data_IF_358921824434
#
_entry.id   IF_358921824434
#
_cell.length_a   1.000
_cell.length_b   1.000
_cell.length_c   1.000
_cell.angle_alpha   90.00
_cell.angle_beta   90.00
_cell.angle_gamma   90.00
#
_symmetry.space_group_name_H-M   'P 1'
#
loop_
_entity.id
_entity.type
_entity.pdbx_description
1 polymer ?
2 non-polymer ?
3 water ?
#
# COMPACT_ATOMS: atom_id res chain seq x y z
N UNK A 14 0.98 19.97 14.86
CA UNK A 14 0.60 21.33 14.47
C UNK A 14 -0.83 21.29 13.90
N UNK A 15 -1.21 20.15 13.33
CA UNK A 15 -2.61 19.88 12.99
C UNK A 15 -3.19 18.88 13.97
N UNK A 16 -4.48 19.00 14.27
CA UNK A 16 -5.09 18.11 15.26
C UNK A 16 -6.52 17.76 14.92
N UNK A 17 -6.94 16.60 15.41
CA UNK A 17 -8.31 16.14 15.28
C UNK A 17 -9.24 16.88 16.22
N UNK A 18 -10.34 17.40 15.69
CA UNK A 18 -11.33 18.06 16.51
C UNK A 18 -12.42 17.06 16.91
N UNK A 19 -13.04 16.48 15.88
CA UNK A 19 -14.07 15.47 16.10
C UNK A 19 -14.12 14.48 14.94
N UNK A 20 -14.61 13.28 15.22
CA UNK A 20 -14.87 12.30 14.17
C UNK A 20 -16.27 11.74 14.33
N UNK A 21 -17.09 11.94 13.30
CA UNK A 21 -18.50 11.60 13.31
C UNK A 21 -18.82 10.39 12.45
N UNK A 22 -19.52 9.43 13.03
CA UNK A 22 -19.93 8.23 12.30
C UNK A 22 -20.95 8.58 11.22
N UNK A 23 -20.62 8.29 9.97
CA UNK A 23 -21.56 8.51 8.88
C UNK A 23 -22.32 7.23 8.54
N UNK A 24 -21.58 6.14 8.38
CA UNK A 24 -22.18 4.85 8.05
C UNK A 24 -21.30 3.71 8.54
N UNK A 25 -21.89 2.77 9.26
CA UNK A 25 -21.13 1.66 9.83
C UNK A 25 -21.60 0.28 9.34
N UNK A 26 -20.66 -0.50 8.81
CA UNK A 26 -20.94 -1.87 8.43
C UNK A 26 -20.40 -2.84 9.48
N UNK A 27 -20.29 -4.10 9.09
CA UNK A 27 -19.73 -5.12 9.98
C UNK A 27 -18.22 -4.96 10.07
N UNK A 28 -17.60 -4.70 8.92
CA UNK A 28 -16.15 -4.63 8.84
C UNK A 28 -15.61 -3.22 8.76
N UNK A 29 -16.36 -2.33 8.11
CA UNK A 29 -15.83 -1.03 7.80
C UNK A 29 -16.85 0.07 8.10
N UNK A 30 -16.37 1.21 8.58
CA UNK A 30 -17.22 2.35 8.82
C UNK A 30 -16.71 3.57 8.08
N UNK A 31 -17.60 4.52 7.86
CA UNK A 31 -17.27 5.75 7.18
C UNK A 31 -17.47 6.91 8.15
N UNK A 32 -16.46 7.75 8.29
CA UNK A 32 -16.51 8.83 9.26
C UNK A 32 -16.29 10.19 8.61
N UNK A 33 -16.92 11.20 9.19
CA UNK A 33 -16.61 12.58 8.87
C UNK A 33 -15.59 13.07 9.87
N UNK A 34 -14.42 13.48 9.38
CA UNK A 34 -13.34 13.88 10.27
C UNK A 34 -13.17 15.38 10.27
N UNK A 35 -13.35 16.00 11.44
CA UNK A 35 -13.12 17.43 11.59
C UNK A 35 -11.79 17.66 12.27
N UNK A 36 -10.94 18.45 11.65
CA UNK A 36 -9.60 18.68 12.17
C UNK A 36 -9.20 20.15 11.99
N UNK A 37 -8.16 20.54 12.72
CA UNK A 37 -7.63 21.90 12.62
C UNK A 37 -6.34 21.92 11.81
N UNK A 38 -6.26 22.77 10.79
CA UNK A 38 -5.04 22.89 10.00
C UNK A 38 -4.04 23.79 10.74
N UNK A 39 -2.82 24.00 10.21
CA UNK A 39 -1.87 24.80 11.00
C UNK A 39 -2.27 26.26 11.20
N UNK A 40 -3.13 26.80 10.34
CA UNK A 40 -3.57 28.19 10.47
C UNK A 40 -4.60 28.33 11.58
N UNK A 41 -5.10 27.21 12.08
CA UNK A 41 -6.14 27.22 13.08
C UNK A 41 -7.52 27.12 12.45
N UNK A 42 -7.54 26.85 11.16
CA UNK A 42 -8.80 26.71 10.44
C UNK A 42 -9.35 25.29 10.55
N UNK A 43 -10.67 25.20 10.64
CA UNK A 43 -11.35 23.92 10.73
C UNK A 43 -11.63 23.36 9.35
N UNK A 44 -11.26 22.11 9.14
CA UNK A 44 -11.50 21.44 7.86
C UNK A 44 -12.10 20.06 8.09
N UNK A 45 -12.59 19.46 7.00
CA UNK A 45 -13.17 18.14 7.10
C UNK A 45 -12.49 17.15 6.18
N UNK A 46 -12.68 15.87 6.49
CA UNK A 46 -12.15 14.80 5.68
C UNK A 46 -13.14 13.64 5.76
N UNK A 47 -13.26 12.89 4.69
CA UNK A 47 -14.03 11.66 4.73
C UNK A 47 -13.06 10.53 5.01
N UNK A 48 -13.27 9.85 6.13
CA UNK A 48 -12.32 8.83 6.55
C UNK A 48 -12.95 7.46 6.62
N UNK A 49 -12.21 6.48 6.13
CA UNK A 49 -12.64 5.10 6.19
C UNK A 49 -11.88 4.40 7.31
N UNK A 50 -12.60 3.67 8.15
CA UNK A 50 -11.94 2.94 9.22
C UNK A 50 -12.51 1.54 9.29
N UNK A 51 -11.65 0.59 9.65
CA UNK A 51 -12.12 -0.75 9.93
C UNK A 51 -12.73 -0.75 11.32
N UNK A 52 -13.69 -1.65 11.53
CA UNK A 52 -14.44 -1.69 12.78
C UNK A 52 -13.86 -2.71 13.76
N UNK A 53 -12.89 -3.47 13.28
CA UNK A 53 -12.46 -4.68 13.97
C UNK A 53 -11.21 -4.54 14.82
N UNK A 54 -10.74 -3.32 15.02
CA UNK A 54 -9.55 -3.15 15.85
C UNK A 54 -9.93 -3.02 17.32
N UNK A 55 -9.17 -3.69 18.15
CA UNK A 55 -9.39 -3.70 19.59
C UNK A 55 -8.07 -3.33 20.22
N UNK A 56 -7.42 -4.28 20.88
CA UNK A 56 -6.13 -3.97 21.47
C UNK A 56 -4.96 -4.39 20.60
N UNK A 57 -5.08 -4.18 19.29
CA UNK A 57 -4.01 -4.58 18.39
C UNK A 57 -3.25 -3.33 17.99
N UNK A 58 -1.99 -3.53 17.61
CA UNK A 58 -1.10 -2.44 17.25
C UNK A 58 -1.35 -1.98 15.82
N UNK A 59 -2.02 -2.83 15.06
CA UNK A 59 -2.42 -2.50 13.70
C UNK A 59 -3.63 -3.36 13.35
N UNK A 60 -4.31 -3.00 12.27
CA UNK A 60 -5.47 -3.76 11.84
C UNK A 60 -5.08 -5.16 11.43
N UNK A 61 -3.97 -5.28 10.70
CA UNK A 61 -3.58 -6.56 10.18
C UNK A 61 -2.09 -6.70 9.97
N UNK A 62 -1.72 -7.72 9.21
CA UNK A 62 -0.35 -7.94 8.83
C UNK A 62 -0.31 -8.22 7.34
N UNK A 63 0.77 -7.81 6.69
CA UNK A 63 1.08 -8.34 5.38
C UNK A 63 2.34 -9.15 5.57
N UNK A 64 2.39 -10.32 4.93
CA UNK A 64 3.52 -11.19 5.11
C UNK A 64 4.38 -11.16 3.86
N UNK A 65 5.66 -10.86 4.03
CA UNK A 65 6.61 -11.01 2.95
C UNK A 65 7.34 -12.32 3.18
N UNK A 66 6.88 -13.37 2.49
CA UNK A 66 7.38 -14.73 2.69
C UNK A 66 8.51 -15.02 1.73
N UNK A 67 9.71 -15.16 2.27
CA UNK A 67 10.87 -15.40 1.43
C UNK A 67 11.14 -16.89 1.38
N UNK A 68 10.80 -17.49 0.25
CA UNK A 68 11.03 -18.91 0.06
C UNK A 68 12.51 -19.10 -0.21
N UNK A 69 13.20 -19.78 0.71
CA UNK A 69 14.63 -19.96 0.57
C UNK A 69 14.93 -21.43 0.30
N UNK A 70 15.66 -21.66 -0.79
CA UNK A 70 16.02 -23.00 -1.20
C UNK A 70 17.46 -22.99 -1.67
N UNK A 71 18.24 -24.00 -1.30
CA UNK A 71 19.66 -24.03 -1.66
C UNK A 71 19.90 -24.10 -3.17
N UNK A 72 18.98 -24.69 -3.92
CA UNK A 72 19.17 -24.80 -5.37
C UNK A 72 18.39 -23.76 -6.15
N UNK A 73 17.81 -22.80 -5.46
CA UNK A 73 17.03 -21.77 -6.13
C UNK A 73 17.38 -20.37 -5.67
N UNK A 74 17.14 -19.40 -6.54
CA UNK A 74 17.10 -18.00 -6.12
C UNK A 74 15.98 -17.88 -5.10
N UNK A 75 16.12 -16.96 -4.14
CA UNK A 75 15.01 -16.70 -3.23
C UNK A 75 13.79 -16.29 -4.02
N UNK A 76 12.63 -16.77 -3.58
CA UNK A 76 11.37 -16.37 -4.17
C UNK A 76 10.52 -15.64 -3.15
N UNK A 77 9.64 -14.76 -3.64
CA UNK A 77 8.62 -14.18 -2.80
C UNK A 77 7.33 -14.93 -3.04
N UNK A 78 6.74 -15.42 -1.96
CA UNK A 78 5.51 -16.18 -2.06
C UNK A 78 4.32 -15.22 -2.03
N UNK A 79 3.59 -15.18 -3.13
CA UNK A 79 2.46 -14.27 -3.25
C UNK A 79 1.18 -15.07 -3.39
N UNK A 80 0.05 -14.45 -3.09
CA UNK A 80 -1.22 -15.12 -3.24
C UNK A 80 -2.10 -14.41 -4.26
N UNK A 81 -2.83 -15.19 -5.05
CA UNK A 81 -3.79 -14.60 -5.97
C UNK A 81 -5.16 -14.92 -5.42
N UNK A 82 -5.99 -13.89 -5.37
CA UNK A 82 -7.22 -13.95 -4.63
C UNK A 82 -8.26 -13.08 -5.29
N UNK A 83 -9.51 -13.51 -5.30
CA UNK A 83 -10.56 -12.63 -5.76
C UNK A 83 -10.81 -11.59 -4.70
N UNK A 84 -10.86 -10.33 -5.11
CA UNK A 84 -11.11 -9.24 -4.18
C UNK A 84 -12.35 -8.46 -4.61
N UNK A 85 -13.46 -8.67 -3.89
CA UNK A 85 -14.74 -8.00 -4.20
C UNK A 85 -14.62 -6.48 -4.35
N UNK A 86 -13.84 -5.78 -3.50
CA UNK A 86 -13.77 -4.35 -3.77
C UNK A 86 -13.15 -4.05 -5.14
N UNK A 87 -12.22 -4.90 -5.58
CA UNK A 87 -11.58 -4.70 -6.87
C UNK A 87 -12.35 -5.31 -8.03
N UNK A 88 -13.39 -6.09 -7.72
CA UNK A 88 -14.15 -6.77 -8.75
C UNK A 88 -13.26 -7.58 -9.67
N UNK A 89 -12.24 -8.19 -9.09
CA UNK A 89 -11.26 -8.93 -9.85
C UNK A 89 -10.22 -9.58 -8.95
N UNK A 90 -9.31 -10.31 -9.56
CA UNK A 90 -8.31 -11.05 -8.81
C UNK A 90 -7.11 -10.15 -8.51
N UNK A 91 -6.48 -10.36 -7.37
CA UNK A 91 -5.35 -9.53 -6.98
C UNK A 91 -4.17 -10.38 -6.53
N UNK A 92 -2.96 -9.94 -6.86
CA UNK A 92 -1.75 -10.58 -6.39
C UNK A 92 -1.27 -9.79 -5.18
N UNK A 93 -1.18 -10.45 -4.03
CA UNK A 93 -0.87 -9.76 -2.79
C UNK A 93 0.14 -10.53 -1.96
N UNK A 94 0.71 -9.84 -0.98
CA UNK A 94 1.36 -10.52 0.13
C UNK A 94 0.27 -11.24 0.89
N UNK A 95 0.57 -12.44 1.40
CA UNK A 95 -0.39 -13.05 2.32
C UNK A 95 -0.68 -12.08 3.44
N UNK A 96 -1.96 -11.87 3.74
CA UNK A 96 -2.35 -10.81 4.66
C UNK A 96 -3.71 -11.07 5.28
N UNK A 97 -3.92 -10.51 6.47
CA UNK A 97 -5.18 -10.66 7.15
C UNK A 97 -5.19 -9.85 8.43
N UNK A 98 -6.36 -9.75 9.05
CA UNK A 98 -6.50 -9.04 10.31
C UNK A 98 -5.69 -9.75 11.40
N UNK A 99 -5.18 -8.96 12.34
CA UNK A 99 -4.61 -9.54 13.55
C UNK A 99 -5.75 -9.90 14.48
N UNK A 100 -5.79 -11.16 14.94
CA UNK A 100 -6.86 -11.58 15.84
C UNK A 100 -6.66 -10.95 17.21
N UNK A 101 -7.73 -10.93 18.01
CA UNK A 101 -7.67 -10.38 19.36
C UNK A 101 -6.66 -11.14 20.21
N UNK A 102 -5.79 -10.39 20.87
CA UNK A 102 -4.76 -10.97 21.73
C UNK A 102 -3.60 -11.60 20.97
N UNK A 103 -3.73 -11.65 19.64
CA UNK A 103 -2.67 -12.20 18.81
C UNK A 103 -1.59 -11.16 18.51
N UNK A 104 -0.35 -11.61 18.39
CA UNK A 104 0.73 -10.71 18.02
C UNK A 104 0.82 -10.62 16.50
N UNK A 105 1.39 -9.52 15.98
CA UNK A 105 1.61 -9.39 14.53
C UNK A 105 2.38 -10.58 13.99
N UNK A 106 3.45 -10.95 14.68
CA UNK A 106 4.28 -12.08 14.29
C UNK A 106 3.46 -13.37 14.23
N UNK A 107 2.62 -13.59 15.24
CA UNK A 107 1.79 -14.79 15.29
C UNK A 107 0.75 -14.78 14.18
N UNK A 108 0.12 -13.62 13.98
CA UNK A 108 -0.85 -13.46 12.91
C UNK A 108 -0.21 -13.70 11.56
N UNK A 109 0.98 -13.15 11.37
CA UNK A 109 1.73 -13.32 10.13
C UNK A 109 1.98 -14.79 9.82
N UNK A 110 2.52 -15.51 10.80
CA UNK A 110 2.86 -16.92 10.63
C UNK A 110 1.62 -17.76 10.38
N UNK A 111 0.55 -17.51 11.15
CA UNK A 111 -0.71 -18.19 10.95
C UNK A 111 -1.30 -17.92 9.57
N UNK A 112 -1.32 -16.65 9.19
CA UNK A 112 -1.92 -16.22 7.94
C UNK A 112 -1.16 -16.80 6.75
N UNK A 113 0.16 -16.84 6.86
CA UNK A 113 1.00 -17.44 5.82
C UNK A 113 0.67 -18.92 5.63
N UNK A 114 0.54 -19.63 6.74
CA UNK A 114 0.27 -21.06 6.69
C UNK A 114 -1.14 -21.35 6.18
N UNK A 115 -2.10 -20.55 6.64
CA UNK A 115 -3.50 -20.71 6.21
C UNK A 115 -3.64 -20.53 4.70
N UNK A 116 -2.94 -19.53 4.17
CA UNK A 116 -3.09 -19.16 2.77
C UNK A 116 -2.18 -19.96 1.82
N UNK A 117 -1.04 -20.40 2.31
CA UNK A 117 -0.05 -21.02 1.44
C UNK A 117 0.34 -22.44 1.86
N UNK A 118 0.17 -22.73 3.14
CA UNK A 118 0.62 -24.00 3.69
C UNK A 118 2.04 -23.96 4.20
N UNK A 119 2.76 -22.92 3.84
CA UNK A 119 4.13 -22.77 4.26
C UNK A 119 4.23 -22.50 5.75
N UNK A 120 5.19 -23.16 6.39
CA UNK A 120 5.48 -22.88 7.79
C UNK A 120 6.77 -22.05 7.81
N UNK A 121 6.66 -20.81 8.25
CA UNK A 121 7.76 -19.90 8.15
C UNK A 121 8.40 -19.57 9.48
N UNK A 122 9.53 -18.85 9.41
CA UNK A 122 10.18 -18.34 10.58
C UNK A 122 10.17 -16.81 10.50
N UNK A 123 9.91 -16.16 11.63
CA UNK A 123 9.95 -14.71 11.66
C UNK A 123 11.34 -14.22 11.32
N UNK A 124 11.41 -13.25 10.41
CA UNK A 124 12.68 -12.60 10.13
C UNK A 124 12.68 -11.24 10.79
N UNK A 125 11.65 -10.46 10.52
CA UNK A 125 11.49 -9.15 11.16
C UNK A 125 10.05 -8.68 11.08
N UNK A 126 9.73 -7.66 11.86
CA UNK A 126 8.38 -7.13 11.92
C UNK A 126 8.43 -5.62 12.01
N UNK A 127 7.69 -4.97 11.12
CA UNK A 127 7.72 -3.52 11.00
C UNK A 127 6.89 -2.84 12.08
N UNK A 128 7.07 -1.52 12.24
CA UNK A 128 6.06 -0.76 12.98
C UNK A 128 4.74 -0.80 12.23
N UNK A 129 3.67 -0.34 12.86
CA UNK A 129 2.42 -0.19 12.14
C UNK A 129 2.62 0.80 11.00
N UNK A 130 2.24 0.41 9.80
CA UNK A 130 2.33 1.28 8.64
C UNK A 130 0.97 1.37 7.98
N UNK A 131 0.65 2.54 7.42
CA UNK A 131 -0.69 2.81 6.89
C UNK A 131 -0.92 2.31 5.46
N UNK A 132 -2.08 1.71 5.24
CA UNK A 132 -2.48 1.20 3.93
C UNK A 132 -2.80 2.27 2.91
N UNK A 133 -3.55 3.29 3.35
CA UNK A 133 -4.01 4.36 2.47
C UNK A 133 -4.44 5.54 3.33
N UNK A 134 -3.45 6.30 3.84
CA UNK A 134 -3.61 7.37 4.84
C UNK A 134 -4.45 8.55 4.34
N UNK A 135 -4.50 8.74 3.03
CA UNK A 135 -5.30 9.81 2.46
C UNK A 135 -6.78 9.46 2.47
N UNK A 136 -7.09 8.24 2.91
CA UNK A 136 -8.45 7.73 2.86
C UNK A 136 -8.85 6.95 4.11
N UNK A 137 -7.92 6.15 4.63
CA UNK A 137 -8.25 5.27 5.75
C UNK A 137 -7.21 5.29 6.87
N UNK A 138 -7.59 4.78 8.02
CA UNK A 138 -6.66 4.63 9.14
C UNK A 138 -6.07 3.24 9.16
N UNK A 139 -6.34 2.47 8.12
CA UNK A 139 -5.94 1.07 8.07
C UNK A 139 -4.43 0.92 8.13
N UNK A 140 -3.99 0.06 9.04
CA UNK A 140 -2.58 -0.19 9.23
C UNK A 140 -2.29 -1.68 9.21
N UNK A 141 -1.05 -2.01 8.88
CA UNK A 141 -0.58 -3.37 8.98
C UNK A 141 0.81 -3.39 9.56
N UNK A 142 1.22 -4.54 10.08
CA UNK A 142 2.62 -4.78 10.28
C UNK A 142 3.09 -5.54 9.07
N UNK A 143 4.20 -5.10 8.48
CA UNK A 143 4.80 -5.87 7.42
C UNK A 143 5.78 -6.81 8.07
N UNK A 144 5.45 -8.09 8.06
CA UNK A 144 6.24 -9.08 8.74
C UNK A 144 6.98 -9.89 7.70
N UNK A 145 8.30 -9.73 7.68
CA UNK A 145 9.13 -10.51 6.80
C UNK A 145 9.31 -11.88 7.42
N UNK A 146 9.01 -12.90 6.64
CA UNK A 146 9.07 -14.28 7.10
C UNK A 146 9.87 -15.11 6.13
N UNK A 147 10.83 -15.86 6.66
CA UNK A 147 11.61 -16.75 5.81
C UNK A 147 10.99 -18.14 5.79
N UNK A 148 11.05 -18.78 4.63
CA UNK A 148 10.53 -20.12 4.47
C UNK A 148 11.62 -21.04 3.97
N UNK A 149 12.01 -22.01 4.79
CA UNK A 149 12.93 -23.04 4.34
C UNK A 149 12.20 -23.98 3.40
N UNK A 150 12.37 -23.75 2.10
CA UNK A 150 11.68 -24.55 1.10
C UNK A 150 12.30 -25.92 0.90
N UNK A 151 13.48 -26.13 1.47
CA UNK A 151 14.14 -27.41 1.36
C UNK A 151 13.68 -28.34 2.48
N UNK A 152 13.10 -27.79 3.53
CA UNK A 152 12.61 -28.63 4.61
C UNK A 152 11.44 -29.43 4.05
N UNK A 153 11.32 -30.68 4.48
CA UNK A 153 10.32 -31.60 3.94
C UNK A 153 8.87 -31.17 4.17
N UNK A 154 8.56 -30.61 5.33
CA UNK A 154 7.20 -30.11 5.57
C UNK A 154 6.78 -29.10 4.51
N UNK A 155 7.73 -28.32 4.00
CA UNK A 155 7.44 -27.28 3.03
C UNK A 155 7.59 -27.82 1.61
N UNK A 156 7.90 -29.12 1.50
CA UNK A 156 8.02 -29.76 0.18
C UNK A 156 6.73 -29.56 -0.63
N UNK A 157 5.60 -29.98 -0.08
CA UNK A 157 4.36 -29.68 -0.75
C UNK A 157 3.34 -29.03 0.16
N UNK A 158 3.41 -27.71 0.28
CA UNK A 158 2.54 -26.90 1.11
C UNK A 158 1.10 -27.01 0.65
N UNK A 159 0.21 -27.13 1.61
CA UNK A 159 -1.22 -27.17 1.40
C UNK A 159 -1.80 -26.04 2.21
N UNK A 160 -2.59 -25.15 1.59
CA UNK A 160 -3.12 -24.11 2.47
C UNK A 160 -4.01 -24.66 3.60
N UNK A 161 -3.39 -25.47 4.45
CA UNK A 161 -3.93 -26.00 5.71
C UNK A 161 -5.43 -26.21 5.72
N UNK A 162 -5.84 -27.46 5.49
CA UNK A 162 -7.13 -28.03 5.10
C UNK A 162 -8.17 -27.01 4.64
N UNK A 163 -9.25 -26.89 5.39
CA UNK A 163 -10.31 -25.97 5.03
C UNK A 163 -10.00 -24.57 5.48
N UNK A 164 -10.54 -23.60 4.77
CA UNK A 164 -10.26 -22.25 5.10
C UNK A 164 -11.52 -21.39 4.91
N UNK A 165 -12.15 -21.50 3.75
CA UNK A 165 -13.33 -20.74 3.38
C UNK A 165 -12.99 -19.76 2.28
N UNK A 166 -11.69 -19.62 2.02
CA UNK A 166 -11.17 -18.69 1.03
C UNK A 166 -10.67 -19.49 -0.19
N UNK A 167 -10.50 -18.80 -1.31
CA UNK A 167 -10.06 -19.44 -2.52
C UNK A 167 -8.80 -18.75 -3.00
N UNK A 168 -7.68 -19.34 -2.64
CA UNK A 168 -6.38 -18.70 -2.77
C UNK A 168 -5.41 -19.51 -3.61
N UNK A 169 -4.96 -18.92 -4.70
CA UNK A 169 -3.92 -19.54 -5.51
C UNK A 169 -2.59 -18.98 -5.03
N UNK A 170 -1.59 -19.84 -4.90
CA UNK A 170 -0.28 -19.43 -4.39
C UNK A 170 0.70 -19.24 -5.54
N UNK A 171 1.44 -18.14 -5.52
CA UNK A 171 2.42 -17.88 -6.57
C UNK A 171 3.79 -17.53 -5.99
N UNK A 172 4.81 -18.26 -6.42
CA UNK A 172 6.18 -17.99 -5.97
C UNK A 172 6.98 -17.38 -7.10
N UNK A 173 7.40 -16.13 -6.90
CA UNK A 173 8.16 -15.42 -7.90
C UNK A 173 9.57 -15.13 -7.41
N UNK A 174 10.57 -15.36 -8.28
CA UNK A 174 11.97 -15.07 -7.97
C UNK A 174 12.16 -13.63 -7.52
N UNK A 175 12.87 -13.45 -6.41
CA UNK A 175 13.07 -12.12 -5.85
C UNK A 175 13.87 -11.24 -6.80
N UNK A 176 14.86 -11.83 -7.47
CA UNK A 176 15.74 -11.05 -8.35
C UNK A 176 15.07 -10.61 -9.65
N UNK A 177 13.86 -11.10 -9.90
CA UNK A 177 13.12 -10.71 -11.09
C UNK A 177 11.66 -10.43 -10.78
N UNK A 178 11.39 -9.98 -9.56
CA UNK A 178 10.01 -9.87 -9.10
C UNK A 178 9.15 -8.92 -9.94
N UNK A 179 9.64 -7.70 -10.17
CA UNK A 179 8.84 -6.71 -10.88
C UNK A 179 8.44 -7.14 -12.29
N UNK A 180 9.38 -7.72 -13.02
CA UNK A 180 9.11 -8.16 -14.38
C UNK A 180 8.11 -9.32 -14.37
N UNK A 181 8.25 -10.20 -13.39
CA UNK A 181 7.34 -11.34 -13.28
C UNK A 181 5.95 -10.88 -12.87
N UNK A 182 5.89 -9.79 -12.11
CA UNK A 182 4.62 -9.19 -11.75
C UNK A 182 3.93 -8.51 -12.93
N UNK A 183 4.68 -7.71 -13.69
CA UNK A 183 4.13 -7.06 -14.89
C UNK A 183 3.59 -8.09 -15.87
N UNK A 184 4.33 -9.17 -16.06
CA UNK A 184 3.92 -10.25 -16.96
C UNK A 184 2.58 -10.85 -16.56
N UNK A 185 2.47 -11.22 -15.29
CA UNK A 185 1.27 -11.81 -14.73
C UNK A 185 0.03 -10.93 -14.89
N UNK A 186 0.23 -9.64 -14.65
CA UNK A 186 -0.84 -8.66 -14.49
C UNK A 186 -1.39 -8.06 -15.78
N UNK A 187 -0.68 -8.22 -16.88
CA UNK A 187 -1.20 -7.71 -18.14
C UNK A 187 -2.46 -8.46 -18.51
N UNK A 188 -2.52 -9.77 -18.29
CA UNK A 188 -3.77 -10.45 -18.54
C UNK A 188 -4.82 -10.04 -17.50
N UNK A 189 -5.73 -9.17 -17.95
CA UNK A 189 -6.98 -8.73 -17.30
C UNK A 189 -7.09 -8.35 -15.82
N UNK A 190 -8.22 -8.74 -15.22
CA UNK A 190 -8.53 -8.38 -13.84
C UNK A 190 -7.80 -9.28 -12.90
N UNK A 191 -6.53 -8.93 -12.86
CA UNK A 191 -5.51 -9.43 -11.98
C UNK A 191 -4.68 -8.19 -11.78
N UNK A 192 -4.78 -7.63 -10.58
CA UNK A 192 -4.01 -6.45 -10.21
C UNK A 192 -2.93 -6.78 -9.18
N UNK A 193 -1.74 -6.18 -9.30
CA UNK A 193 -0.75 -6.31 -8.22
C UNK A 193 -1.11 -5.39 -7.08
N UNK A 194 -0.94 -5.87 -5.85
CA UNK A 194 -1.07 -5.05 -4.65
C UNK A 194 -0.01 -3.95 -4.69
N UNK A 195 -0.32 -2.75 -4.20
CA UNK A 195 0.63 -1.64 -4.29
C UNK A 195 1.91 -1.87 -3.51
N UNK A 196 1.78 -2.46 -2.32
CA UNK A 196 2.93 -2.77 -1.47
C UNK A 196 3.82 -3.82 -2.10
N UNK A 197 3.19 -4.83 -2.71
CA UNK A 197 3.93 -5.84 -3.43
C UNK A 197 4.75 -5.20 -4.53
N UNK A 198 4.11 -4.29 -5.27
CA UNK A 198 4.78 -3.64 -6.38
C UNK A 198 5.88 -2.69 -5.91
N UNK A 199 5.61 -1.94 -4.84
CA UNK A 199 6.62 -1.06 -4.24
C UNK A 199 7.85 -1.87 -3.86
N UNK A 200 7.61 -3.01 -3.24
CA UNK A 200 8.66 -3.96 -2.87
C UNK A 200 9.42 -4.38 -4.14
N UNK A 201 8.67 -4.81 -5.14
CA UNK A 201 9.26 -5.25 -6.41
C UNK A 201 10.09 -4.16 -7.06
N UNK A 202 9.57 -2.93 -7.03
CA UNK A 202 10.28 -1.78 -7.59
C UNK A 202 11.64 -1.57 -6.93
N UNK A 203 11.67 -1.61 -5.61
CA UNK A 203 12.91 -1.39 -4.87
C UNK A 203 13.90 -2.52 -5.11
N UNK A 204 13.39 -3.74 -5.30
CA UNK A 204 14.25 -4.87 -5.62
C UNK A 204 14.92 -4.63 -6.96
N UNK A 205 14.18 -4.01 -7.87
CA UNK A 205 14.67 -3.72 -9.20
C UNK A 205 15.64 -2.55 -9.18
N UNK A 206 15.29 -1.49 -8.45
CA UNK A 206 16.15 -0.32 -8.38
C UNK A 206 17.47 -0.66 -7.69
N UNK A 207 17.39 -1.41 -6.60
CA UNK A 207 18.58 -1.82 -5.86
C UNK A 207 19.44 -2.76 -6.70
N UNK A 208 18.78 -3.55 -7.54
CA UNK A 208 19.36 -4.68 -8.26
C UNK A 208 19.81 -5.80 -7.33
N UNK B 14 -14.02 -17.04 -12.88
CA UNK B 14 -15.01 -17.85 -12.16
C UNK B 14 -15.61 -17.14 -10.96
N UNK B 15 -14.89 -16.19 -10.38
CA UNK B 15 -15.51 -15.31 -9.41
C UNK B 15 -15.76 -13.97 -10.09
N UNK B 16 -16.91 -13.39 -9.78
CA UNK B 16 -17.34 -12.16 -10.42
C UNK B 16 -18.25 -11.34 -9.51
N UNK B 17 -18.32 -10.05 -9.76
CA UNK B 17 -19.24 -9.20 -9.01
C UNK B 17 -20.67 -9.47 -9.45
N UNK B 18 -21.53 -9.71 -8.48
CA UNK B 18 -22.93 -9.98 -8.71
C UNK B 18 -23.78 -8.72 -8.65
N UNK B 19 -23.67 -8.00 -7.54
CA UNK B 19 -24.36 -6.73 -7.39
C UNK B 19 -23.52 -5.84 -6.49
N UNK B 20 -23.71 -4.54 -6.64
CA UNK B 20 -23.02 -3.59 -5.77
C UNK B 20 -24.10 -2.67 -5.20
N UNK B 21 -24.27 -2.69 -3.89
CA UNK B 21 -25.32 -1.88 -3.30
C UNK B 21 -24.71 -0.70 -2.56
N UNK B 22 -25.15 0.50 -2.92
CA UNK B 22 -24.67 1.70 -2.28
C UNK B 22 -25.19 1.78 -0.85
N UNK B 23 -24.26 1.83 0.10
CA UNK B 23 -24.62 1.98 1.51
C UNK B 23 -24.58 3.46 1.87
N UNK B 24 -23.48 4.11 1.50
CA UNK B 24 -23.30 5.53 1.77
C UNK B 24 -22.32 6.16 0.78
N UNK B 25 -22.72 7.29 0.19
CA UNK B 25 -21.83 8.00 -0.72
C UNK B 25 -21.52 9.39 -0.20
N UNK B 26 -20.24 9.67 -0.06
CA UNK B 26 -19.77 10.99 0.30
C UNK B 26 -19.27 11.69 -0.95
N UNK B 27 -18.53 12.78 -0.77
CA UNK B 27 -17.98 13.51 -1.90
C UNK B 27 -16.80 12.79 -2.55
N UNK B 28 -15.90 12.27 -1.72
CA UNK B 28 -14.68 11.67 -2.20
C UNK B 28 -14.76 10.16 -2.20
N UNK B 29 -15.50 9.63 -1.22
CA UNK B 29 -15.55 8.21 -0.98
C UNK B 29 -16.97 7.73 -0.74
N UNK B 30 -17.28 6.54 -1.25
CA UNK B 30 -18.57 5.91 -1.01
C UNK B 30 -18.36 4.55 -0.40
N UNK B 31 -19.37 4.04 0.29
CA UNK B 31 -19.28 2.71 0.87
C UNK B 31 -20.37 1.80 0.27
N UNK B 32 -19.93 0.65 -0.21
CA UNK B 32 -20.83 -0.28 -0.88
C UNK B 32 -20.81 -1.67 -0.25
N UNK B 33 -21.94 -2.35 -0.27
CA UNK B 33 -21.94 -3.78 0.03
C UNK B 33 -21.89 -4.53 -1.29
N UNK B 34 -20.86 -5.36 -1.40
CA UNK B 34 -20.55 -6.04 -2.64
C UNK B 34 -20.96 -7.51 -2.58
N UNK B 35 -21.80 -7.92 -3.51
CA UNK B 35 -22.20 -9.31 -3.60
C UNK B 35 -21.41 -9.97 -4.73
N UNK B 36 -20.77 -11.10 -4.42
CA UNK B 36 -19.93 -11.75 -5.40
C UNK B 36 -20.15 -13.24 -5.40
N UNK B 37 -19.77 -13.89 -6.49
CA UNK B 37 -19.91 -15.33 -6.60
C UNK B 37 -18.56 -15.97 -6.36
N UNK B 38 -18.49 -16.86 -5.39
CA UNK B 38 -17.26 -17.59 -5.16
C UNK B 38 -17.26 -18.80 -6.11
N UNK B 39 -16.17 -19.59 -6.12
CA UNK B 39 -16.11 -20.74 -7.04
C UNK B 39 -17.12 -21.84 -6.73
N UNK B 40 -17.60 -21.89 -5.49
CA UNK B 40 -18.53 -22.92 -5.09
C UNK B 40 -19.90 -22.65 -5.70
N UNK B 41 -20.08 -21.46 -6.25
CA UNK B 41 -21.33 -21.06 -6.85
C UNK B 41 -22.18 -20.41 -5.79
N UNK B 42 -21.59 -20.16 -4.63
CA UNK B 42 -22.28 -19.53 -3.53
C UNK B 42 -22.13 -18.01 -3.61
N UNK B 43 -23.18 -17.29 -3.25
CA UNK B 43 -23.11 -15.83 -3.22
C UNK B 43 -22.68 -15.38 -1.82
N UNK B 44 -21.74 -14.44 -1.79
CA UNK B 44 -21.24 -13.90 -0.54
C UNK B 44 -21.25 -12.39 -0.60
N UNK B 45 -21.03 -11.74 0.52
CA UNK B 45 -21.00 -10.28 0.53
C UNK B 45 -19.66 -9.76 1.04
N UNK B 46 -19.38 -8.51 0.69
CA UNK B 46 -18.17 -7.83 1.14
C UNK B 46 -18.52 -6.36 1.32
N UNK B 47 -17.88 -5.72 2.27
CA UNK B 47 -18.01 -4.28 2.39
C UNK B 47 -16.84 -3.63 1.66
N UNK B 48 -17.16 -2.85 0.63
CA UNK B 48 -16.15 -2.28 -0.23
C UNK B 48 -16.17 -0.76 -0.21
N UNK B 49 -14.97 -0.19 -0.20
CA UNK B 49 -14.80 1.25 -0.23
C UNK B 49 -14.39 1.68 -1.63
N UNK B 50 -15.01 2.74 -2.15
CA UNK B 50 -14.63 3.23 -3.46
C UNK B 50 -14.51 4.75 -3.43
N UNK B 51 -13.56 5.26 -4.21
CA UNK B 51 -13.50 6.70 -4.41
C UNK B 51 -14.56 7.06 -5.44
N UNK B 52 -15.08 8.28 -5.35
CA UNK B 52 -16.17 8.70 -6.21
C UNK B 52 -15.59 9.47 -7.38
N UNK B 53 -14.28 9.70 -7.28
CA UNK B 53 -13.62 10.67 -8.13
C UNK B 53 -12.95 10.04 -9.32
N UNK B 54 -13.20 8.74 -9.55
CA UNK B 54 -12.63 8.14 -10.74
C UNK B 54 -13.57 8.34 -11.91
N UNK B 55 -12.98 8.52 -13.08
CA UNK B 55 -13.69 8.88 -14.29
C UNK B 55 -13.44 7.85 -15.39
N UNK B 56 -12.81 8.25 -16.48
CA UNK B 56 -12.44 7.31 -17.55
C UNK B 56 -10.94 6.97 -17.49
N UNK B 57 -10.48 6.63 -16.29
CA UNK B 57 -9.05 6.57 -15.99
C UNK B 57 -8.41 5.19 -15.92
N UNK B 58 -7.08 5.18 -15.96
CA UNK B 58 -6.31 3.95 -15.86
C UNK B 58 -6.16 3.57 -14.39
N UNK B 59 -6.28 4.58 -13.52
CA UNK B 59 -6.27 4.41 -12.07
C UNK B 59 -6.80 5.69 -11.41
N UNK B 60 -7.10 5.64 -10.12
CA UNK B 60 -7.54 6.84 -9.39
C UNK B 60 -6.46 7.91 -9.34
N UNK B 61 -5.24 7.48 -9.04
CA UNK B 61 -4.17 8.42 -8.82
C UNK B 61 -2.78 7.87 -9.10
N UNK B 62 -1.78 8.60 -8.62
CA UNK B 62 -0.40 8.18 -8.74
C UNK B 62 0.31 8.33 -7.41
N UNK B 63 1.26 7.45 -7.14
CA UNK B 63 2.24 7.72 -6.11
C UNK B 63 3.57 7.91 -6.81
N UNK B 64 4.34 8.90 -6.37
CA UNK B 64 5.60 9.18 -7.01
C UNK B 64 6.75 8.74 -6.13
N UNK B 65 7.63 7.93 -6.71
CA UNK B 65 8.89 7.61 -6.05
C UNK B 65 9.95 8.50 -6.65
N UNK B 66 10.26 9.61 -5.97
CA UNK B 66 11.17 10.61 -6.50
C UNK B 66 12.59 10.36 -6.04
N UNK B 67 13.45 9.99 -6.97
CA UNK B 67 14.84 9.71 -6.65
C UNK B 67 15.65 10.96 -6.92
N UNK B 68 16.02 11.65 -5.86
CA UNK B 68 16.84 12.86 -5.96
C UNK B 68 18.28 12.49 -6.23
N UNK B 69 18.77 12.86 -7.40
CA UNK B 69 20.10 12.50 -7.83
C UNK B 69 21.05 13.69 -7.94
N UNK B 70 22.18 13.57 -7.28
CA UNK B 70 23.22 14.59 -7.30
C UNK B 70 24.54 13.88 -7.43
N UNK B 71 25.40 14.42 -8.29
CA UNK B 71 26.68 13.79 -8.55
C UNK B 71 27.46 13.77 -7.24
N UNK B 72 28.18 12.68 -7.01
CA UNK B 72 28.99 12.51 -5.81
C UNK B 72 28.15 12.48 -4.53
N UNK B 73 26.86 12.24 -4.68
CA UNK B 73 25.96 12.11 -3.53
C UNK B 73 25.20 10.79 -3.62
N UNK B 74 24.80 10.27 -2.46
CA UNK B 74 23.82 9.21 -2.47
C UNK B 74 22.55 9.73 -3.08
N UNK B 75 21.87 8.85 -3.79
CA UNK B 75 20.52 9.12 -4.23
C UNK B 75 19.68 9.32 -2.99
N UNK B 76 18.73 10.24 -3.05
CA UNK B 76 17.79 10.37 -1.97
C UNK B 76 16.41 10.02 -2.46
N UNK B 77 15.57 9.55 -1.55
CA UNK B 77 14.17 9.37 -1.85
C UNK B 77 13.45 10.58 -1.29
N UNK B 78 12.69 11.26 -2.14
CA UNK B 78 11.99 12.44 -1.70
C UNK B 78 10.63 12.04 -1.16
N UNK B 79 10.42 12.27 0.12
CA UNK B 79 9.17 11.91 0.75
C UNK B 79 8.46 13.14 1.26
N UNK B 80 7.16 13.01 1.47
CA UNK B 80 6.38 14.09 2.00
C UNK B 80 5.76 13.71 3.33
N UNK B 81 5.78 14.64 4.27
CA UNK B 81 5.12 14.48 5.55
C UNK B 81 3.95 15.42 5.70
N UNK B 82 2.80 14.88 6.08
CA UNK B 82 1.60 15.70 6.21
C UNK B 82 0.65 15.06 7.19
N UNK B 83 -0.15 15.89 7.84
CA UNK B 83 -1.21 15.39 8.69
C UNK B 83 -2.22 14.68 7.82
N UNK B 84 -2.61 13.48 8.25
CA UNK B 84 -3.59 12.69 7.54
C UNK B 84 -4.76 12.45 8.48
N UNK B 85 -5.87 13.17 8.25
CA UNK B 85 -7.07 13.06 9.08
C UNK B 85 -7.57 11.64 9.31
N UNK B 86 -7.55 10.75 8.30
CA UNK B 86 -7.99 9.39 8.64
C UNK B 86 -7.10 8.73 9.68
N UNK B 87 -5.81 9.07 9.66
CA UNK B 87 -4.85 8.52 10.61
C UNK B 87 -4.80 9.33 11.91
N UNK B 88 -5.47 10.48 11.91
CA UNK B 88 -5.46 11.38 13.04
C UNK B 88 -4.05 11.71 13.48
N UNK B 89 -3.14 11.79 12.51
CA UNK B 89 -1.75 11.99 12.79
C UNK B 89 -0.93 12.09 11.52
N UNK B 90 0.36 12.32 11.68
CA UNK B 90 1.23 12.54 10.54
C UNK B 90 1.73 11.25 9.91
N UNK B 91 1.84 11.27 8.59
CA UNK B 91 2.33 10.12 7.84
C UNK B 91 3.45 10.53 6.88
N UNK B 92 4.42 9.65 6.70
CA UNK B 92 5.48 9.84 5.71
C UNK B 92 5.14 9.06 4.45
N UNK B 93 5.02 9.77 3.34
CA UNK B 93 4.53 9.14 2.11
C UNK B 93 5.31 9.51 0.86
N UNK B 94 5.13 8.70 -0.17
CA UNK B 94 5.45 9.09 -1.53
C UNK B 94 4.48 10.22 -1.88
N UNK B 95 4.96 11.24 -2.59
CA UNK B 95 4.03 12.24 -3.11
C UNK B 95 2.94 11.56 -3.92
N UNK B 96 1.69 11.93 -3.69
CA UNK B 96 0.58 11.21 -4.30
C UNK B 96 -0.65 12.09 -4.41
N UNK B 97 -1.46 11.79 -5.42
CA UNK B 97 -2.67 12.55 -5.65
C UNK B 97 -3.45 11.97 -6.81
N UNK B 98 -4.67 12.46 -6.99
CA UNK B 98 -5.52 12.01 -8.09
C UNK B 98 -4.94 12.33 -9.45
N UNK B 99 -5.20 11.44 -10.42
CA UNK B 99 -4.93 11.75 -11.82
C UNK B 99 -6.08 12.59 -12.32
N UNK B 100 -5.78 13.74 -12.91
CA UNK B 100 -6.82 14.59 -13.45
C UNK B 100 -7.38 13.98 -14.73
N UNK B 101 -8.55 14.48 -15.13
CA UNK B 101 -9.22 13.99 -16.34
C UNK B 101 -8.33 14.20 -17.58
N UNK B 102 -8.18 13.15 -18.38
CA UNK B 102 -7.39 13.24 -19.61
C UNK B 102 -5.89 13.28 -19.38
N UNK B 103 -5.49 13.29 -18.12
CA UNK B 103 -4.08 13.33 -17.74
C UNK B 103 -3.47 11.95 -17.78
N UNK B 104 -2.19 11.86 -18.14
CA UNK B 104 -1.48 10.58 -18.11
C UNK B 104 -0.95 10.39 -16.69
N UNK B 105 -0.72 9.13 -16.30
CA UNK B 105 -0.11 8.86 -14.99
C UNK B 105 1.20 9.62 -14.84
N UNK B 106 2.03 9.56 -15.88
CA UNK B 106 3.32 10.24 -15.88
C UNK B 106 3.17 11.75 -15.68
N UNK B 107 2.22 12.35 -16.38
CA UNK B 107 1.99 13.78 -16.27
C UNK B 107 1.47 14.13 -14.88
N UNK B 108 0.55 13.33 -14.38
CA UNK B 108 0.01 13.50 -13.04
C UNK B 108 1.13 13.40 -12.02
N UNK B 109 2.01 12.42 -12.21
CA UNK B 109 3.15 12.19 -11.34
C UNK B 109 4.09 13.40 -11.25
N UNK B 110 4.50 13.89 -12.42
CA UNK B 110 5.44 15.00 -12.48
C UNK B 110 4.79 16.25 -11.90
N UNK B 111 3.52 16.48 -12.24
CA UNK B 111 2.76 17.59 -11.69
C UNK B 111 2.64 17.49 -10.17
N UNK B 112 2.24 16.32 -9.69
CA UNK B 112 2.04 16.12 -8.25
C UNK B 112 3.36 16.25 -7.51
N UNK B 113 4.43 15.73 -8.09
CA UNK B 113 5.76 15.85 -7.50
C UNK B 113 6.16 17.32 -7.36
N UNK B 114 5.92 18.10 -8.42
CA UNK B 114 6.29 19.51 -8.40
C UNK B 114 5.42 20.30 -7.45
N UNK B 115 4.13 20.00 -7.40
CA UNK B 115 3.22 20.70 -6.50
C UNK B 115 3.62 20.53 -5.04
N UNK B 116 3.98 19.31 -4.67
CA UNK B 116 4.24 19.00 -3.26
C UNK B 116 5.67 19.30 -2.82
N UNK B 117 6.61 19.23 -3.76
CA UNK B 117 8.01 19.35 -3.40
C UNK B 117 8.73 20.48 -4.13
N UNK B 118 8.18 20.88 -5.28
CA UNK B 118 8.83 21.89 -6.11
C UNK B 118 9.79 21.28 -7.12
N UNK B 119 10.13 20.01 -6.91
CA UNK B 119 11.06 19.33 -7.79
C UNK B 119 10.48 19.06 -9.17
N UNK B 120 11.29 19.29 -10.19
CA UNK B 120 10.92 18.95 -11.55
C UNK B 120 11.66 17.68 -11.95
N UNK B 121 10.90 16.62 -12.16
CA UNK B 121 11.51 15.32 -12.36
C UNK B 121 11.40 14.78 -13.77
N UNK B 122 12.08 13.67 -14.01
CA UNK B 122 11.99 12.96 -15.27
C UNK B 122 11.41 11.58 -15.00
N UNK B 123 10.50 11.13 -15.86
CA UNK B 123 9.97 9.80 -15.74
C UNK B 123 11.11 8.79 -15.88
N UNK B 124 11.18 7.86 -14.94
CA UNK B 124 12.12 6.76 -15.02
C UNK B 124 11.35 5.54 -15.49
N UNK B 125 10.25 5.27 -14.82
CA UNK B 125 9.33 4.21 -15.21
C UNK B 125 7.98 4.45 -14.56
N UNK B 126 6.97 3.72 -15.03
CA UNK B 126 5.63 3.87 -14.50
C UNK B 126 4.94 2.51 -14.43
N UNK B 127 4.36 2.22 -13.28
CA UNK B 127 3.76 0.92 -13.02
C UNK B 127 2.40 0.82 -13.69
N UNK B 128 1.88 -0.41 -13.81
CA UNK B 128 0.45 -0.58 -14.08
C UNK B 128 -0.37 -0.06 -12.91
N UNK B 129 -1.68 0.02 -13.06
CA UNK B 129 -2.53 0.35 -11.92
C UNK B 129 -2.37 -0.73 -10.87
N UNK B 130 -2.11 -0.32 -9.62
CA UNK B 130 -1.95 -1.24 -8.51
C UNK B 130 -2.87 -0.87 -7.36
N UNK B 131 -3.31 -1.85 -6.57
CA UNK B 131 -4.32 -1.61 -5.55
C UNK B 131 -3.76 -1.00 -4.29
N UNK B 132 -4.42 0.04 -3.77
CA UNK B 132 -4.00 0.66 -2.52
C UNK B 132 -4.27 -0.25 -1.34
N UNK B 133 -5.43 -0.90 -1.37
CA UNK B 133 -5.86 -1.77 -0.29
C UNK B 133 -6.99 -2.66 -0.83
N UNK B 134 -6.63 -3.69 -1.59
CA UNK B 134 -7.60 -4.50 -2.36
C UNK B 134 -8.61 -5.25 -1.50
N UNK B 135 -8.28 -5.53 -0.24
CA UNK B 135 -9.19 -6.20 0.65
C UNK B 135 -10.30 -5.31 1.18
N UNK B 136 -10.26 -4.04 0.81
CA UNK B 136 -11.20 -3.06 1.36
C UNK B 136 -11.70 -2.08 0.31
N UNK B 137 -10.84 -1.69 -0.62
CA UNK B 137 -11.20 -0.68 -1.60
C UNK B 137 -10.82 -1.06 -3.03
N UNK B 138 -11.41 -0.35 -4.00
CA UNK B 138 -11.05 -0.53 -5.39
C UNK B 138 -10.01 0.49 -5.82
N UNK B 139 -9.49 1.22 -4.84
CA UNK B 139 -8.57 2.31 -5.09
C UNK B 139 -7.29 1.81 -5.75
N UNK B 140 -6.92 2.45 -6.84
CA UNK B 140 -5.72 2.06 -7.56
C UNK B 140 -4.84 3.28 -7.82
N UNK B 141 -3.55 3.03 -7.98
CA UNK B 141 -2.63 4.07 -8.38
C UNK B 141 -1.66 3.51 -9.39
N UNK B 142 -1.01 4.41 -10.11
CA UNK B 142 0.21 4.06 -10.80
C UNK B 142 1.35 4.45 -9.89
N UNK B 143 2.31 3.57 -9.71
CA UNK B 143 3.50 3.97 -8.99
C UNK B 143 4.51 4.44 -10.02
N UNK B 144 4.80 5.74 -9.98
CA UNK B 144 5.66 6.34 -10.99
C UNK B 144 7.02 6.65 -10.40
N UNK B 145 8.04 5.96 -10.89
CA UNK B 145 9.40 6.29 -10.49
C UNK B 145 9.83 7.50 -11.29
N UNK B 146 10.27 8.52 -10.57
CA UNK B 146 10.65 9.76 -11.21
C UNK B 146 12.02 10.15 -10.69
N UNK B 147 12.95 10.41 -11.60
CA UNK B 147 14.28 10.84 -11.20
C UNK B 147 14.34 12.36 -11.21
N UNK B 148 15.05 12.91 -10.24
CA UNK B 148 15.20 14.35 -10.13
C UNK B 148 16.67 14.71 -10.17
N UNK B 149 17.08 15.44 -11.20
CA UNK B 149 18.43 15.96 -11.26
C UNK B 149 18.58 17.11 -10.27
N UNK B 150 19.14 16.82 -9.11
CA UNK B 150 19.28 17.82 -8.06
C UNK B 150 20.38 18.82 -8.35
N UNK B 151 21.18 18.55 -9.38
CA UNK B 151 22.26 19.44 -9.79
C UNK B 151 21.77 20.50 -10.77
N UNK B 152 20.62 20.24 -11.38
CA UNK B 152 20.01 21.20 -12.30
C UNK B 152 19.54 22.43 -11.53
N UNK B 153 19.62 23.59 -12.18
CA UNK B 153 19.25 24.86 -11.56
C UNK B 153 17.78 24.86 -11.15
N UNK B 154 16.95 24.18 -11.93
CA UNK B 154 15.53 24.01 -11.63
C UNK B 154 15.29 23.49 -10.22
N UNK B 155 16.11 22.53 -9.85
CA UNK B 155 15.95 21.79 -8.61
C UNK B 155 16.86 22.27 -7.50
N UNK B 156 17.67 23.27 -7.79
CA UNK B 156 18.54 23.89 -6.81
C UNK B 156 17.68 24.38 -5.68
N UNK B 157 16.64 25.11 -6.09
CA UNK B 157 15.70 25.79 -5.20
C UNK B 157 14.27 25.33 -5.49
N UNK B 158 13.90 24.09 -5.08
CA UNK B 158 12.52 23.72 -5.42
C UNK B 158 11.48 24.48 -4.60
N UNK B 159 10.40 24.90 -5.26
CA UNK B 159 9.33 25.62 -4.59
C UNK B 159 8.00 24.87 -4.71
N UNK B 160 7.49 24.38 -3.57
CA UNK B 160 6.19 23.70 -3.65
C UNK B 160 5.07 24.66 -3.99
N UNK B 161 4.08 24.20 -4.75
CA UNK B 161 2.89 24.98 -4.98
C UNK B 161 1.70 24.22 -4.42
N UNK B 162 1.43 24.40 -3.12
CA UNK B 162 0.43 23.58 -2.43
C UNK B 162 -0.98 24.12 -2.61
N UNK B 163 -1.95 23.22 -2.51
CA UNK B 163 -3.35 23.57 -2.65
C UNK B 163 -3.89 24.12 -1.34
N UNK B 164 -4.94 24.95 -1.43
CA UNK B 164 -5.59 25.56 -0.27
C UNK B 164 -5.48 24.80 1.03
N UNK B 165 -5.88 23.54 1.02
CA UNK B 165 -5.91 22.71 2.21
C UNK B 165 -4.63 21.98 2.54
N UNK B 166 -3.62 22.08 1.68
CA UNK B 166 -2.45 21.24 1.87
C UNK B 166 -1.26 21.92 2.54
N UNK B 167 -0.71 21.18 3.50
CA UNK B 167 0.43 21.57 4.29
C UNK B 167 1.41 20.41 4.31
N UNK B 168 2.40 20.50 3.44
CA UNK B 168 3.24 19.37 3.15
C UNK B 168 4.70 19.67 3.43
N UNK B 169 5.29 18.90 4.33
CA UNK B 169 6.70 18.99 4.60
C UNK B 169 7.45 17.99 3.74
N UNK B 170 8.57 18.42 3.17
CA UNK B 170 9.35 17.55 2.30
C UNK B 170 10.52 16.99 3.08
N UNK B 171 10.73 15.69 2.97
CA UNK B 171 11.86 15.05 3.63
C UNK B 171 12.58 14.18 2.63
N UNK B 172 13.87 14.43 2.49
CA UNK B 172 14.71 13.66 1.58
C UNK B 172 15.59 12.73 2.38
N UNK B 173 15.40 11.43 2.16
CA UNK B 173 16.19 10.44 2.88
C UNK B 173 17.06 9.70 1.90
N UNK B 174 18.35 9.50 2.25
CA UNK B 174 19.23 8.72 1.40
C UNK B 174 18.63 7.35 1.10
N UNK B 175 18.63 7.00 -0.17
CA UNK B 175 18.08 5.74 -0.67
C UNK B 175 18.82 4.55 -0.08
N UNK B 176 20.12 4.72 0.08
CA UNK B 176 21.01 3.65 0.54
C UNK B 176 20.83 3.29 2.00
N UNK B 177 20.10 4.12 2.72
CA UNK B 177 19.87 3.89 4.14
C UNK B 177 18.43 4.18 4.52
N UNK B 178 17.52 3.99 3.56
CA UNK B 178 16.15 4.46 3.70
C UNK B 178 15.44 3.90 4.93
N UNK B 179 15.48 2.57 5.09
CA UNK B 179 14.76 1.92 6.18
C UNK B 179 15.19 2.46 7.54
N UNK B 180 16.49 2.67 7.71
CA UNK B 180 17.04 3.19 8.97
C UNK B 180 16.63 4.62 9.26
N UNK B 181 16.67 5.44 8.22
CA UNK B 181 16.37 6.85 8.33
C UNK B 181 14.89 7.06 8.58
N UNK B 182 14.09 6.11 8.11
CA UNK B 182 12.67 6.11 8.39
C UNK B 182 12.47 5.85 9.87
N UNK B 183 13.16 4.82 10.36
CA UNK B 183 13.14 4.45 11.77
C UNK B 183 13.63 5.61 12.64
N UNK B 184 14.72 6.24 12.19
CA UNK B 184 15.31 7.39 12.87
C UNK B 184 14.30 8.52 13.00
N UNK B 185 13.61 8.82 11.90
CA UNK B 185 12.55 9.82 11.91
C UNK B 185 11.50 9.53 12.97
N UNK B 186 11.14 8.26 13.09
CA UNK B 186 9.98 7.89 13.88
C UNK B 186 10.36 7.85 15.35
N UNK B 187 11.65 7.66 15.61
CA UNK B 187 12.19 7.70 16.96
C UNK B 187 12.22 9.13 17.49
N UNK B 188 12.51 10.06 16.59
CA UNK B 188 12.57 11.48 16.92
C UNK B 188 11.21 12.00 17.34
N UNK B 189 10.17 11.48 16.71
CA UNK B 189 8.79 11.82 17.07
C UNK B 189 7.86 10.90 16.30
N UNK B 190 6.68 10.63 16.85
CA UNK B 190 5.83 9.64 16.22
C UNK B 190 5.20 10.16 14.94
N UNK B 191 5.25 9.30 13.94
CA UNK B 191 4.53 9.47 12.70
C UNK B 191 4.34 8.07 12.13
N UNK B 192 3.44 7.90 11.18
CA UNK B 192 3.30 6.58 10.59
C UNK B 192 3.94 6.61 9.22
N UNK B 193 4.79 5.63 8.96
CA UNK B 193 5.37 5.49 7.63
C UNK B 193 4.32 4.81 6.75
N UNK B 194 4.17 5.29 5.52
CA UNK B 194 3.29 4.63 4.58
C UNK B 194 3.79 3.23 4.24
N UNK B 195 2.85 2.31 4.03
CA UNK B 195 3.17 0.92 3.78
C UNK B 195 3.92 0.73 2.47
N UNK B 196 3.56 1.49 1.45
CA UNK B 196 4.27 1.40 0.18
C UNK B 196 5.69 1.91 0.33
N UNK B 197 5.85 3.00 1.08
CA UNK B 197 7.18 3.53 1.38
C UNK B 197 8.02 2.52 2.15
N UNK B 198 7.42 1.88 3.16
CA UNK B 198 8.15 0.90 3.96
C UNK B 198 8.49 -0.33 3.13
N UNK B 199 7.53 -0.80 2.34
CA UNK B 199 7.76 -1.94 1.45
C UNK B 199 8.96 -1.66 0.55
N UNK B 200 8.97 -0.45 0.00
CA UNK B 200 10.10 -0.01 -0.82
C UNK B 200 11.39 -0.03 0.00
N UNK B 201 11.38 0.61 1.16
CA UNK B 201 12.55 0.66 2.02
C UNK B 201 13.01 -0.73 2.42
N UNK B 202 12.05 -1.58 2.76
CA UNK B 202 12.31 -2.95 3.16
C UNK B 202 13.05 -3.72 2.06
N UNK B 203 12.57 -3.59 0.84
CA UNK B 203 13.15 -4.30 -0.30
C UNK B 203 14.57 -3.85 -0.63
N UNK B 204 14.88 -2.59 -0.32
CA UNK B 204 16.23 -2.07 -0.55
C UNK B 204 17.23 -2.86 0.28
N UNK B 205 16.83 -3.23 1.49
CA UNK B 205 17.69 -4.03 2.37
C UNK B 205 17.72 -5.49 1.95
N UNK B 206 16.53 -6.01 1.64
CA UNK B 206 16.37 -7.40 1.23
C UNK B 206 17.08 -7.74 -0.08
N UNK B 207 17.19 -6.75 -0.96
CA UNK B 207 17.72 -6.99 -2.31
C UNK B 207 19.05 -7.73 -2.26
N UNK B 208 19.07 -8.83 -3.02
CA UNK B 208 20.12 -9.86 -2.98
C UNK B 208 20.16 -10.60 -1.65
X LIG C 1 -14.19 -9.83 5.06
X LIG C 1 -13.08 -9.21 5.46
X LIG C 1 -13.02 -7.87 5.31
X LIG C 1 -12.87 -11.32 5.87
X LIG C 1 -14.04 -7.20 4.76
X LIG C 1 -15.22 -9.16 4.52
X LIG C 1 -5.76 -4.95 7.71
X LIG C 1 -5.84 -5.75 6.58
X LIG C 1 -6.91 -6.64 6.44
X LIG C 1 -4.86 -5.68 5.59
X LIG C 1 -4.96 -6.49 4.47
X LIG C 1 -6.03 -7.37 4.33
X LIG C 1 -7.01 -7.43 5.30
X LIG C 1 -8.03 -8.27 5.20
X LIG C 1 -8.88 -8.44 6.12
X LIG C 1 -8.30 -9.09 4.18
X LIG C 1 -9.34 -9.74 4.47
X LIG C 1 -9.72 -9.33 5.68
X LIG C 1 -10.88 -9.81 6.53
X LIG C 1 -12.22 -10.13 5.93
X LIG C 1 -12.03 -7.22 5.65
X LIG C 1 -13.96 -5.73 4.59
X LIG C 1 -15.15 -7.84 4.37
X LIG C 1 -16.09 -7.22 3.87
X LIG C 1 -16.43 -9.90 4.10
X LIG C 1 -14.05 -11.13 5.30
X LIG C 1 -12.53 -12.60 6.17
X LIG C 1 -13.57 -13.61 5.95
X LIG C 1 -11.21 -12.99 6.70
X LIG D 1 -14.19 -9.84 5.04
X LIG D 1 -13.08 -9.23 5.44
X LIG D 1 -13.00 -7.89 5.29
X LIG D 1 -12.89 -11.35 5.83
X LIG D 1 -14.03 -7.20 4.75
X LIG D 1 -15.22 -9.17 4.51
X LIG D 1 -3.99 -5.95 4.14
X LIG D 1 -5.05 -6.18 5.01
X LIG D 1 -6.04 -7.11 4.68
X LIG D 1 -5.11 -5.48 6.21
X LIG D 1 -6.16 -5.70 7.09
X LIG D 1 -7.15 -6.63 6.76
X LIG D 1 -7.08 -7.34 5.57
X LIG D 1 -8.06 -8.20 5.33
X LIG D 1 -8.92 -8.47 6.20
X LIG D 1 -8.25 -8.95 4.25
X LIG D 1 -9.29 -9.66 4.46
X LIG D 1 -9.71 -9.33 5.69
X LIG D 1 -10.88 -9.88 6.50
X LIG D 1 -12.23 -10.16 5.90
X LIG D 1 -12.00 -7.25 5.62
X LIG D 1 -13.92 -5.74 4.59
X LIG D 1 -15.14 -7.84 4.36
X LIG D 1 -16.08 -7.21 3.88
X LIG D 1 -16.45 -9.89 4.09
X LIG D 1 -14.07 -11.14 5.28
X LIG D 1 -12.55 -12.63 6.12
X LIG D 1 -13.61 -13.62 5.92
X LIG D 1 -11.24 -13.05 6.66
X LIG E 1 -9.80 15.31 0.12
X LIG E 1 -9.35 14.32 -0.67
X LIG E 1 -9.72 13.07 -0.38
X LIG E 1 -8.58 16.22 -1.40
X LIG E 1 -10.53 12.81 0.65
X LIG E 1 -10.61 15.05 1.16
X LIG E 1 -5.83 7.75 -5.56
X LIG E 1 -5.14 8.49 -4.63
X LIG E 1 -5.69 9.68 -4.15
X LIG E 1 -3.91 8.04 -4.16
X LIG E 1 -3.22 8.79 -3.22
X LIG E 1 -3.75 9.97 -2.74
X LIG E 1 -5.00 10.42 -3.19
X LIG E 1 -5.50 11.56 -2.74
X LIG E 1 -6.57 12.08 -3.17
X LIG E 1 -4.95 12.35 -1.81
X LIG E 1 -5.68 13.33 -1.66
X LIG E 1 -6.71 13.17 -2.49
X LIG E 1 -7.89 14.12 -2.73
X LIG E 1 -8.54 14.89 -1.60
X LIG E 1 -9.34 12.11 -1.07
X LIG E 1 -10.93 11.42 0.95
X LIG E 1 -10.97 13.80 1.43
X LIG E 1 -11.71 13.57 2.39
X LIG E 1 -11.10 16.18 2.00
X LIG E 1 -9.32 16.46 -0.32
X LIG E 1 -7.97 17.27 -1.97
X LIG E 1 -8.35 18.61 -1.48
X LIG E 1 -7.03 17.17 -3.11
#
# INVERSE_FOLDING_TARGET
>A
MESQEPTESSQNGKQYIISEELISEGKWVKLEKTTYMDPTGKTRTWESVKRTTRKEQTADGVAVIPVLQRTLHYECIVLVKQFRPPMGGYCIEFPAGLIDDGETPEAAALRELEEETGYKGDIAECSPAVCMDPGLSNCTIHIVTVTINGDDAENARPKPKPGDGEFVEVISLPKNDLLQRLDALVAEEHLTVDARVYSYALALKHANAKPFEVPFLKF
>B
MESQEPTESSQNGKQYIISEELISEGKWVKLEKTTYMDPTGKTRTWESVKRTTRKEQTADGVAVIPVLQRTLHYECIVLVKQFRPPMGGYCIEFPAGLIDDGETPEAAALRELEEETGYKGDIAECSPAVCMDPGLSNCTIHIVTVTINGDDAENARPKPKPGDGEFVEVISLPKNDLLQRLDALVAEEHLTVDARVYSYALALKHANAKPFEVPFLKF
>C hetero
1 958 C4 C5 C6 C8 N1 N3 CAV CAT CAU CAS CAR CAQ CAP CAN OAO NAM NAL CAK CAJ N7 O6 CAY C2 O2 CAW N9 NBA CBC CBB
>D hetero
1 958 C4 C5 C6 C8 N1 N3 CAV CAT CAU CAS CAR CAQ CAP CAN OAO NAM NAL CAK CAJ N7 O6 CAY C2 O2 CAW N9 NBA CBC CBB
>E hetero
1 958 C4 C5 C6 C8 N1 N3 CAV CAT CAU CAS CAR CAQ CAP CAN OAO NAM NAL CAK CAJ N7 O6 CAY C2 O2 CAW N9 NBA CBC CBB
#
